data_IF_814141485321
#
_entry.id   IF_814141485321
#
_cell.length_a   1.000
_cell.length_b   1.000
_cell.length_c   1.000
_cell.angle_alpha   90.00
_cell.angle_beta   90.00
_cell.angle_gamma   90.00
#
_symmetry.space_group_name_H-M   'P 1'
#
loop_
_entity.id
_entity.type
_entity.pdbx_description
1 polymer ?
#
# COMPACT_ATOMS: atom_id res chain seq x y z
N UNK A 1 -4.46 7.88 41.08
CA UNK A 1 -5.74 8.59 40.86
C UNK A 1 -6.92 7.88 40.33
N UNK A 2 -7.82 7.38 40.79
CA UNK A 2 -8.67 6.68 40.49
C UNK A 2 -9.67 7.51 39.23
N UNK A 3 -9.62 6.72 37.83
CA UNK A 3 -10.84 7.83 37.28
C UNK A 3 -12.08 7.08 37.02
N UNK A 4 -12.85 8.12 37.82
CA UNK A 4 -14.21 7.47 38.23
C UNK A 4 -15.34 7.27 36.68
N UNK A 5 -15.71 5.55 36.61
CA UNK A 5 -16.59 5.11 35.63
C UNK A 5 -17.98 6.21 35.54
N UNK A 6 -18.41 6.97 34.56
CA UNK A 6 -19.88 7.08 34.92
C UNK A 6 -20.17 6.45 33.94
N UNK A 7 -21.34 5.40 33.95
CA UNK A 7 -22.20 4.79 33.86
C UNK A 7 -23.16 5.01 33.40
N UNK A 8 -23.80 5.22 31.96
CA UNK A 8 -25.01 5.86 31.43
C UNK A 8 -25.94 4.58 31.05
N UNK A 9 -27.06 4.16 31.80
CA UNK A 9 -27.74 3.14 31.49
C UNK A 9 -29.11 3.93 30.28
N UNK A 10 -28.85 3.12 29.12
CA UNK A 10 -30.09 3.52 28.28
C UNK A 10 -30.95 2.21 28.08
N UNK A 11 -32.61 2.49 29.07
CA UNK A 11 -33.46 1.51 28.84
C UNK A 11 -34.19 1.66 27.43
N UNK A 12 -33.92 0.13 26.67
CA UNK A 12 -35.03 0.01 25.88
C UNK A 12 -35.28 -1.03 25.96
N UNK A 13 -36.56 -1.84 26.39
CA UNK A 13 -37.38 -2.61 26.47
C UNK A 13 -36.38 -3.60 26.15
N UNK A 14 -36.26 -4.38 27.60
CA UNK A 14 -35.91 -5.63 28.55
C UNK A 14 -34.77 -6.54 27.93
N UNK A 15 -34.14 -5.70 27.31
CA UNK A 15 -32.77 -6.43 26.61
C UNK A 15 -31.52 -5.03 27.59
N UNK A 16 -30.61 -5.34 28.82
CA UNK A 16 -29.56 -4.40 28.96
C UNK A 16 -28.41 -4.78 28.41
N UNK A 17 -28.44 -4.31 27.07
CA UNK A 17 -27.28 -3.94 26.42
C UNK A 17 -26.09 -3.52 27.20
N UNK A 18 -25.54 -4.00 27.43
CA UNK A 18 -24.09 -3.26 28.24
C UNK A 18 -23.22 -3.29 26.88
N UNK A 19 -23.61 -2.44 26.09
CA UNK A 19 -22.49 -2.00 24.94
C UNK A 19 -21.05 -1.58 25.80
N UNK A 20 -20.20 -2.81 25.98
CA UNK A 20 -18.81 -2.60 26.62
C UNK A 20 -18.36 -1.77 25.31
N UNK A 21 -18.02 0.21 25.41
CA UNK A 21 -18.03 0.36 24.17
C UNK A 21 -16.52 -0.34 24.24
N UNK A 22 -16.27 -1.40 23.55
CA UNK A 22 -14.98 -2.50 22.48
C UNK A 22 -13.95 -1.39 22.62
N UNK A 23 -12.73 -1.12 23.20
CA UNK A 23 -11.62 -0.38 22.36
C UNK A 23 -11.52 -0.66 21.28
N UNK A 24 -11.82 0.44 20.23
CA UNK A 24 -11.31 0.64 18.68
C UNK A 24 -10.24 -0.26 18.58
N UNK A 25 -10.27 -1.80 17.96
CA UNK A 25 -8.95 -2.38 17.60
C UNK A 25 -8.16 -1.39 16.69
N UNK A 26 -7.48 -0.51 17.44
CA UNK A 26 -6.30 0.56 16.51
C UNK A 26 -6.01 -1.05 15.62
N UNK A 27 -6.24 -0.32 14.23
CA UNK A 27 -5.70 -1.41 13.09
C UNK A 27 -4.41 -0.96 12.88
N UNK A 28 -3.64 -2.00 13.49
CA UNK A 28 -2.03 -1.47 13.06
C UNK A 28 -1.39 -2.70 12.54
N UNK A 29 -0.77 -2.08 11.31
CA UNK A 29 0.61 -3.30 10.60
C UNK A 29 1.74 -3.53 11.23
N UNK A 30 2.06 -4.68 11.52
CA UNK A 30 3.57 -4.81 11.50
C UNK A 30 4.73 -4.20 10.22
N UNK A 31 5.83 -4.71 10.10
CA UNK A 31 6.66 -4.28 9.24
C UNK A 31 6.68 -5.32 8.33
N UNK A 32 6.34 -6.85 9.14
CA UNK A 32 6.39 -8.16 8.00
C UNK A 32 4.89 -7.77 7.11
N UNK A 33 3.91 -7.48 7.71
CA UNK A 33 2.62 -7.40 6.59
C UNK A 33 2.78 -6.39 5.98
N UNK A 34 2.90 -5.40 6.01
CA UNK A 34 3.73 -4.19 5.33
C UNK A 34 4.43 -4.75 4.04
N UNK A 35 5.63 -5.54 4.94
CA UNK A 35 6.53 -6.17 3.77
C UNK A 35 6.02 -7.10 2.80
N UNK A 36 5.21 -8.10 3.39
CA UNK A 36 4.57 -9.10 3.22
C UNK A 36 3.29 -8.59 1.66
N UNK A 37 3.05 -7.79 2.24
CA UNK A 37 1.77 -6.64 1.14
C UNK A 37 2.06 -6.10 -0.19
N UNK A 38 3.63 -5.57 0.44
CA UNK A 38 4.00 -4.76 -0.54
C UNK A 38 5.05 -5.69 -1.70
N UNK A 39 5.47 -7.02 -1.44
CA UNK A 39 6.43 -7.92 -2.17
C UNK A 39 7.69 -7.58 -1.42
N UNK A 40 8.05 -7.13 -0.48
CA UNK A 40 9.16 -6.65 -0.51
C UNK A 40 10.17 -6.84 1.11
N UNK A 41 11.85 -6.75 0.55
CA UNK A 41 12.29 -7.51 1.99
C UNK A 41 12.13 -6.62 3.25
N UNK A 42 11.46 -7.27 4.73
CA UNK A 42 11.29 -6.60 5.91
C UNK A 42 12.39 -5.67 5.99
N UNK A 43 13.86 -5.95 5.80
CA UNK A 43 14.74 -4.98 5.86
C UNK A 43 14.45 -3.60 4.93
N UNK A 44 14.10 -4.14 3.94
CA UNK A 44 13.77 -2.49 3.28
C UNK A 44 12.40 -1.55 3.89
N UNK A 45 11.77 -2.42 4.42
CA UNK A 45 10.29 -1.59 5.20
C UNK A 45 10.86 -0.51 6.50
N UNK A 46 11.88 -1.50 7.17
CA UNK A 46 13.23 -0.97 8.12
C UNK A 46 13.28 -0.08 7.43
N UNK A 47 14.54 0.11 6.87
CA UNK A 47 14.77 1.03 6.39
C UNK A 47 14.54 2.16 5.92
N UNK A 48 13.17 2.13 5.46
CA UNK A 48 12.06 3.20 5.00
C UNK A 48 11.82 4.01 6.27
N UNK A 49 11.25 3.36 7.13
CA UNK A 49 10.32 3.24 8.40
C UNK A 49 11.59 4.54 8.91
N UNK A 50 12.40 3.92 9.10
CA UNK A 50 14.29 4.77 10.06
C UNK A 50 14.45 6.21 9.39
N UNK A 51 15.02 6.46 7.78
CA UNK A 51 15.13 7.04 6.94
C UNK A 51 13.72 8.20 6.65
N UNK A 52 12.55 8.03 7.26
CA UNK A 52 11.77 9.00 6.98
C UNK A 52 11.11 9.54 8.76
N UNK A 53 11.80 8.23 9.44
CA UNK A 53 11.32 8.73 11.27
C UNK A 53 9.72 8.53 11.49
N UNK A 54 9.44 7.63 10.85
CA UNK A 54 7.94 7.56 10.97
C UNK A 54 7.91 6.17 12.69
N UNK A 55 6.71 7.07 13.72
CA UNK A 55 6.63 6.62 14.87
C UNK A 55 5.47 5.21 14.78
N UNK A 56 5.77 4.87 15.82
CA UNK A 56 4.39 3.13 15.63
C UNK A 56 3.42 4.24 16.07
N UNK A 57 2.24 3.40 15.80
CA UNK A 57 1.33 3.87 16.50
C UNK A 57 0.81 3.25 18.16
N UNK A 58 1.54 2.05 18.01
CA UNK A 58 1.62 1.24 19.32
C UNK A 58 2.47 0.20 19.32
N UNK A 59 2.38 -0.63 20.60
CA UNK A 59 3.33 -1.52 20.71
C UNK A 59 2.46 -2.67 21.90
N UNK A 60 2.88 -4.30 21.17
CA UNK A 60 2.43 -5.26 21.61
C UNK A 60 3.65 -5.92 21.84
N UNK A 61 3.94 -6.03 23.26
CA UNK A 61 5.25 -7.01 23.60
C UNK A 61 6.24 -6.00 22.48
N UNK A 62 7.10 -7.26 21.94
CA UNK A 62 8.21 -6.59 21.56
C UNK A 62 7.63 -5.58 19.58
N UNK A 63 6.32 -6.16 19.57
CA UNK A 63 6.01 -5.80 18.20
C UNK A 63 5.64 -4.22 18.21
N UNK A 64 5.92 -4.19 16.85
CA UNK A 64 5.62 -2.38 16.37
C UNK A 64 4.33 -2.22 15.26
N UNK A 65 3.56 -1.90 15.81
CA UNK A 65 2.53 -1.11 14.76
C UNK A 65 2.65 0.09 14.42
N UNK A 66 1.92 -0.03 13.07
CA UNK A 66 2.51 1.31 12.12
C UNK A 66 0.91 1.49 11.73
N UNK A 67 0.24 2.45 12.15
CA UNK A 67 -0.94 2.89 11.23
C UNK A 67 -1.18 3.35 10.06
N UNK A 68 -2.03 3.63 9.57
CA UNK A 68 -2.21 4.23 8.05
C UNK A 68 -1.72 4.44 7.31
N UNK A 69 -1.04 6.41 8.34
CA UNK A 69 -0.38 7.20 7.18
C UNK A 69 0.72 6.73 7.72
N UNK A 70 1.78 6.08 8.30
CA UNK A 70 2.66 5.00 8.56
C UNK A 70 3.35 4.01 7.21
N UNK A 71 1.48 3.44 6.88
CA UNK A 71 1.89 2.45 5.88
C UNK A 71 1.59 2.88 4.38
N UNK A 72 0.84 3.97 4.11
CA UNK A 72 0.91 4.97 3.04
C UNK A 72 2.53 5.69 2.80
N UNK A 73 2.82 6.28 3.53
CA UNK A 73 4.52 6.58 3.65
C UNK A 73 5.27 5.80 2.97
N UNK A 74 5.10 4.48 3.86
CA UNK A 74 6.11 3.33 3.68
C UNK A 74 5.81 3.15 1.79
N UNK A 75 4.54 2.39 1.49
CA UNK A 75 4.42 2.35 -0.05
C UNK A 75 4.77 3.30 -0.73
N UNK A 76 4.03 4.44 -0.47
CA UNK A 76 4.88 5.81 -1.90
C UNK A 76 5.92 6.35 -1.70
N UNK A 77 6.82 5.69 -0.93
CA UNK A 77 8.52 5.58 -0.62
C UNK A 77 9.15 4.52 -1.38
N UNK A 78 8.81 3.39 -1.34
CA UNK A 78 8.83 2.26 -1.91
C UNK A 78 8.50 1.74 -3.70
N UNK A 79 7.11 2.42 -3.59
CA UNK A 79 6.76 2.13 -4.86
C UNK A 79 5.92 4.11 -6.01
N UNK A 80 7.09 4.98 -6.10
CA UNK A 80 6.54 6.13 -5.98
C UNK A 80 6.00 5.78 -7.29
N UNK A 81 4.32 6.52 -7.48
CA UNK A 81 3.80 6.77 -8.44
C UNK A 81 4.47 7.86 -9.08
N UNK A 82 4.55 7.86 -10.38
CA UNK A 82 6.02 8.83 -10.86
C UNK A 82 5.37 10.04 -11.60
N UNK A 83 4.32 10.45 -10.49
CA UNK A 83 3.37 11.77 -10.56
C UNK A 83 3.93 12.89 -9.90
N UNK A 84 4.67 12.66 -8.59
CA UNK A 84 4.97 13.69 -7.89
C UNK A 84 6.99 13.63 -7.82
N UNK A 85 7.40 13.85 -8.68
CA UNK A 85 8.75 14.84 -8.69
C UNK A 85 8.66 15.82 -8.25
N UNK A 86 8.26 15.99 -7.29
CA UNK A 86 9.00 17.71 -7.06
C UNK A 86 10.21 16.88 -5.60
N UNK A 87 11.37 17.23 -5.34
CA UNK A 87 12.20 17.16 -4.81
C UNK A 87 12.98 18.57 -4.90
N UNK A 88 12.72 19.37 -3.94
CA UNK A 88 14.07 20.59 -3.55
C UNK A 88 14.89 20.10 -2.14
N UNK A 89 16.06 19.40 -3.03
CA UNK A 89 17.52 20.37 -2.69
C UNK A 89 18.72 19.85 -3.35
N UNK A 90 19.36 20.35 -3.55
CA UNK A 90 20.63 20.41 -4.73
C UNK A 90 21.69 19.65 -4.10
N UNK A 91 22.86 19.39 -4.88
CA UNK A 91 23.97 18.48 -4.39
C UNK A 91 23.85 17.50 -3.49
N UNK A 92 24.22 16.32 -4.55
CA UNK A 92 25.47 15.59 -4.79
C UNK A 92 25.89 14.29 -5.11
N UNK A 93 26.43 14.48 -6.32
CA UNK A 93 27.48 13.01 -6.93
C UNK A 93 26.97 12.26 -7.55
N UNK A 94 27.12 12.17 -9.17
CA UNK A 94 26.98 11.08 -10.02
C UNK A 94 27.40 9.87 -9.74
N UNK A 95 25.97 8.88 -10.12
CA UNK A 95 26.50 7.73 -10.89
C UNK A 95 24.94 7.62 -11.91
N UNK A 96 25.60 7.71 -13.58
CA UNK A 96 24.86 7.65 -14.52
C UNK A 96 25.41 6.32 -14.51
N UNK A 97 24.05 5.20 -14.60
CA UNK A 97 23.68 3.99 -16.05
C UNK A 97 22.55 2.82 -15.62
N UNK A 98 21.90 3.16 -14.68
CA UNK A 98 20.73 2.14 -14.35
C UNK A 98 19.46 2.94 -14.74
N UNK A 99 19.08 3.70 -14.65
CA UNK A 99 17.61 4.39 -14.90
C UNK A 99 17.66 4.65 -16.71
N UNK A 100 18.20 4.65 -17.31
CA UNK A 100 18.12 4.32 -18.78
C UNK A 100 17.81 2.65 -19.40
N UNK A 101 18.35 2.08 -19.20
CA UNK A 101 17.63 0.77 -18.79
C UNK A 101 16.25 0.36 -17.86
N UNK A 102 16.24 0.72 -17.09
CA UNK A 102 14.57 0.06 -16.52
C UNK A 102 13.66 1.14 -17.67
N UNK A 103 13.96 2.46 -17.89
CA UNK A 103 12.55 2.85 -18.60
C UNK A 103 12.83 2.16 -19.88
N UNK A 104 14.00 1.79 -20.80
CA UNK A 104 14.17 1.08 -21.63
C UNK A 104 13.31 0.14 -21.59
N UNK A 105 13.51 -0.96 -20.75
CA UNK A 105 12.80 -2.58 -20.66
C UNK A 105 11.16 -2.40 -20.20
N UNK A 106 10.89 -1.14 -19.27
CA UNK A 106 9.64 -0.33 -19.22
C UNK A 106 8.65 -0.01 -20.30
N UNK A 107 9.26 0.81 -22.00
CA UNK A 107 8.72 0.97 -22.97
C UNK A 107 8.87 -0.39 -23.79
N UNK A 108 10.05 -1.06 -23.82
CA UNK A 108 9.79 -2.42 -24.60
C UNK A 108 8.71 -3.48 -23.96
N UNK A 109 8.84 -3.79 -22.93
CA UNK A 109 6.73 -4.35 -22.24
C UNK A 109 5.92 -3.46 -22.53
N UNK A 110 5.71 -2.56 -22.46
CA UNK A 110 4.35 -1.49 -22.90
C UNK A 110 4.06 -1.42 -24.41
N UNK A 111 4.77 -1.95 -25.45
CA UNK A 111 4.82 -1.95 -26.95
C UNK A 111 4.78 -3.58 -27.07
N UNK A 112 5.14 -4.23 -26.26
CA UNK A 112 4.68 -6.37 -26.19
C UNK A 112 2.89 -5.87 -25.87
N UNK A 113 2.54 -5.67 -24.98
CA UNK A 113 1.46 -5.48 -24.44
C UNK A 113 0.36 -5.12 -25.65
N UNK A 114 0.90 -3.79 -26.13
CA UNK A 114 -0.14 -3.28 -26.54
C UNK A 114 -0.27 -3.97 -27.93
N UNK A 115 0.81 -4.53 -28.81
CA UNK A 115 0.78 -5.84 -29.77
C UNK A 115 -0.02 -7.31 -29.69
N UNK A 116 0.22 -7.28 -28.24
CA UNK A 116 -0.22 -8.72 -27.76
C UNK A 116 -1.49 -8.18 -28.03
N UNK A 117 -2.78 -6.88 -27.44
CA UNK A 117 -4.14 -6.77 -27.48
C UNK A 117 -4.33 -6.13 -28.78
N UNK A 118 -3.43 -6.01 -29.80
CA UNK A 118 -3.85 -5.74 -31.03
C UNK A 118 -4.02 -7.21 -31.44
N UNK A 119 -3.48 -7.72 -31.63
CA UNK A 119 -3.06 -9.04 -31.81
C UNK A 119 -4.56 -9.96 -31.29
N UNK A 120 -5.02 -9.87 -30.02
CA UNK A 120 -6.45 -10.72 -29.62
C UNK A 120 -7.28 -9.82 -30.29
N UNK A 121 -7.95 -8.59 -30.28
CA UNK A 121 -8.80 -7.81 -31.07
C UNK A 121 -8.91 -8.30 -32.23
N UNK A 122 -8.04 -8.30 -33.22
CA UNK A 122 -7.90 -9.20 -34.31
C UNK A 122 -8.67 -10.34 -34.49
N UNK A 123 -7.76 -11.34 -33.82
CA UNK A 123 -8.21 -12.94 -33.28
C UNK A 123 -9.89 -13.00 -33.02
N UNK A 124 -10.24 -12.06 -32.11
CA UNK A 124 -11.49 -12.03 -31.76
C UNK A 124 -12.28 -11.58 -32.62
N UNK A 125 -11.67 -10.63 -33.84
CA UNK A 125 -12.58 -10.18 -35.06
C UNK A 125 -12.83 -10.99 -35.83
N UNK A 126 -11.98 -11.85 -35.97
CA UNK A 126 -12.18 -12.80 -36.74
C UNK A 126 -13.40 -13.84 -36.42
N UNK A 127 -12.95 -14.66 -35.16
CA UNK A 127 -13.73 -15.49 -34.47
C UNK A 127 -15.45 -14.89 -34.69
N UNK A 128 -15.63 -13.75 -34.07
CA UNK A 128 -16.91 -12.91 -34.11
C UNK A 128 -17.33 -13.14 -35.75
N UNK A 129 -16.64 -12.21 -36.40
CA UNK A 129 -16.86 -12.47 -38.08
C UNK A 129 -17.44 -13.84 -38.75
N UNK A 130 -16.86 -15.08 -37.81
CA UNK A 130 -17.09 -16.47 -38.57
C UNK A 130 -18.12 -17.01 -37.80
N UNK A 131 -18.81 -16.69 -36.38
CA UNK A 131 -19.89 -16.97 -35.73
C UNK A 131 -21.03 -16.06 -36.12
N UNK A 132 -21.44 -15.48 -37.16
CA UNK A 132 -22.04 -14.66 -37.44
C UNK A 132 -22.68 -14.94 -38.83
N UNK A 133 -22.01 -16.08 -39.42
CA UNK A 133 -22.47 -16.67 -40.61
C UNK A 133 -22.69 -17.90 -40.36
N UNK A 134 -22.66 -18.99 -39.13
CA UNK A 134 -23.13 -20.20 -39.07
C UNK A 134 -24.88 -20.16 -38.61
#
# INVERSE_FOLDING_TARGET
MYNKVENSNVTIHNITVVIQLSEQEKQGWTMKQIADDLGVNKMRIYRTISRLNLKEAYKKGQTLYFDQAAKDAVENAIRPNTSQSVRTNPQSRQTKTTDTSANQLLVSLNDRVKAQQTQIETLTGYLTSHNVFN
#
